data_IF_532492130559
#
_entry.id   IF_532492130559
#
_cell.length_a   1.000
_cell.length_b   1.000
_cell.length_c   1.000
_cell.angle_alpha   90.00
_cell.angle_beta   90.00
_cell.angle_gamma   90.00
#
_symmetry.space_group_name_H-M   'P 1'
#
loop_
_entity.id
_entity.type
_entity.pdbx_description
1 polymer ?
#
# COMPACT_ATOMS: atom_id res chain seq x y z
N UNK A 1 11.97 25.38 26.67
CA UNK A 1 11.16 24.26 26.54
C UNK A 1 12.25 23.18 25.49
N UNK A 2 12.19 22.02 25.45
CA UNK A 2 12.36 21.29 24.25
C UNK A 2 11.85 21.62 23.24
N UNK A 3 12.81 21.47 21.90
CA UNK A 3 12.48 22.14 21.22
C UNK A 3 11.46 20.23 20.26
N UNK A 4 10.14 20.32 20.44
CA UNK A 4 9.26 19.56 20.24
C UNK A 4 9.52 18.96 19.15
N UNK A 5 10.01 17.71 18.35
CA UNK A 5 10.37 17.31 17.60
C UNK A 5 9.01 17.40 16.66
N UNK A 6 10.03 18.05 14.91
CA UNK A 6 9.03 18.03 13.95
C UNK A 6 8.32 16.69 14.35
N UNK A 7 8.84 15.35 13.87
CA UNK A 7 7.95 14.37 14.12
C UNK A 7 6.93 14.18 15.00
N UNK A 8 7.21 14.63 16.16
CA UNK A 8 6.25 14.90 17.26
C UNK A 8 4.89 15.31 17.31
N UNK A 9 5.16 17.08 16.64
CA UNK A 9 4.25 17.75 16.03
C UNK A 9 3.15 17.36 14.75
N UNK A 10 4.20 16.65 13.67
CA UNK A 10 3.32 15.82 12.76
C UNK A 10 2.80 15.13 12.66
N UNK A 11 2.95 13.69 13.57
CA UNK A 11 2.28 12.76 14.40
C UNK A 11 1.22 13.29 15.15
N UNK A 12 1.01 14.45 15.76
CA UNK A 12 -0.33 15.26 16.84
C UNK A 12 -1.20 15.74 15.77
N UNK A 13 -0.24 16.31 14.10
CA UNK A 13 -1.36 17.24 13.76
C UNK A 13 -1.80 16.16 12.75
N UNK A 14 -1.47 14.75 12.46
CA UNK A 14 -1.73 13.38 11.84
C UNK A 14 -3.16 12.60 12.39
N UNK A 15 -3.36 12.89 13.34
CA UNK A 15 -4.11 12.24 14.40
C UNK A 15 -3.68 11.47 15.61
N UNK A 16 -2.44 11.87 16.17
CA UNK A 16 -1.80 10.98 17.23
C UNK A 16 -1.58 9.95 17.20
N UNK A 17 -0.98 8.96 18.00
CA UNK A 17 -0.40 7.63 18.28
C UNK A 17 -0.74 6.73 17.52
N UNK A 18 0.02 5.83 16.84
CA UNK A 18 -0.26 4.50 16.41
C UNK A 18 -0.83 3.76 17.13
N UNK A 19 -1.84 2.58 16.86
CA UNK A 19 -2.12 1.40 17.42
C UNK A 19 -1.14 0.67 17.58
N UNK A 20 -1.14 -0.17 18.51
CA UNK A 20 -0.46 -1.27 18.93
C UNK A 20 -0.03 -2.23 17.31
N UNK A 21 0.82 -2.46 16.80
CA UNK A 21 1.50 -3.65 15.14
C UNK A 21 0.07 -4.85 15.70
N UNK A 22 -0.59 -5.45 14.93
CA UNK A 22 -0.99 -6.58 14.97
C UNK A 22 -0.05 -7.88 14.26
N UNK A 23 -0.46 -9.02 14.34
CA UNK A 23 0.13 -9.89 13.16
C UNK A 23 -0.06 -9.62 11.72
N UNK A 24 0.99 -9.59 10.87
CA UNK A 24 0.33 -9.43 9.31
C UNK A 24 -0.65 -10.39 8.80
N UNK A 25 -0.56 -11.88 9.41
CA UNK A 25 -1.45 -12.81 9.22
C UNK A 25 -1.50 -12.70 7.63
N UNK A 26 -0.72 -12.69 6.43
CA UNK A 26 -0.32 -12.55 5.41
C UNK A 26 -1.11 -13.88 4.75
N UNK A 27 -1.72 -13.51 3.69
CA UNK A 27 -2.30 -14.48 2.70
C UNK A 27 -1.87 -14.42 1.23
N UNK A 28 -1.46 -15.56 0.99
CA UNK A 28 -1.31 -15.53 -0.70
C UNK A 28 -2.08 -16.28 -1.41
N UNK A 29 -2.63 -15.59 -2.29
CA UNK A 29 -3.80 -15.54 -3.60
C UNK A 29 -3.26 -16.54 -4.46
N UNK A 30 -2.24 -15.85 -5.36
CA UNK A 30 -1.86 -16.27 -6.58
C UNK A 30 -0.55 -16.23 -6.83
N UNK A 31 0.67 -17.14 -7.33
CA UNK A 31 1.95 -16.85 -7.85
C UNK A 31 2.12 -16.83 -9.34
N UNK A 32 2.56 -16.06 -9.72
CA UNK A 32 2.85 -16.18 -11.34
C UNK A 32 4.41 -16.05 -11.65
N UNK A 33 5.01 -16.91 -12.26
CA UNK A 33 6.15 -16.28 -13.23
C UNK A 33 5.77 -15.72 -14.20
N UNK A 34 6.74 -14.37 -14.20
CA UNK A 34 6.50 -13.91 -15.42
C UNK A 34 8.53 -13.54 -15.96
N UNK A 35 8.55 -12.62 -16.97
CA UNK A 35 10.00 -12.47 -17.14
C UNK A 35 11.12 -11.85 -16.30
N UNK A 36 11.58 -12.64 -15.67
CA UNK A 36 13.11 -12.35 -14.94
C UNK A 36 12.48 -12.08 -13.45
N UNK A 37 11.34 -12.22 -13.22
CA UNK A 37 10.68 -12.03 -11.98
C UNK A 37 9.30 -13.22 -11.50
N UNK A 38 9.27 -12.98 -10.54
CA UNK A 38 7.66 -13.88 -9.62
C UNK A 38 6.93 -12.34 -9.24
N UNK A 39 5.48 -12.73 -9.78
CA UNK A 39 4.81 -12.18 -9.69
C UNK A 39 3.10 -12.65 -8.47
N UNK A 40 3.60 -12.56 -6.87
CA UNK A 40 2.99 -12.82 -5.97
C UNK A 40 1.46 -11.99 -5.78
N UNK A 41 0.59 -12.37 -6.04
CA UNK A 41 -0.65 -11.67 -5.25
C UNK A 41 -1.13 -11.98 -3.87
N UNK A 42 -0.92 -11.06 -3.16
CA UNK A 42 -0.93 -11.51 -1.01
C UNK A 42 -2.15 -10.31 -0.84
N UNK A 43 -2.52 -10.70 0.63
CA UNK A 43 -2.87 -9.42 1.77
C UNK A 43 -2.45 -9.78 2.66
N UNK A 44 -2.55 -8.90 3.52
CA UNK A 44 -1.79 -8.49 4.65
C UNK A 44 -2.90 -7.30 5.53
N UNK A 45 -2.84 -8.31 7.01
CA UNK A 45 -3.65 -7.03 8.25
C UNK A 45 -2.71 -5.96 9.25
N UNK A 46 -3.04 -4.79 8.57
CA UNK A 46 -2.32 -3.23 8.68
C UNK A 46 -3.18 -3.40 10.11
N UNK A 47 -4.40 -3.53 10.34
CA UNK A 47 -5.35 -3.29 11.92
C UNK A 47 -5.99 -4.90 11.78
N UNK A 48 -6.42 -5.38 13.10
CA UNK A 48 -7.56 -6.62 13.12
C UNK A 48 -8.61 -6.63 12.06
N UNK A 49 -8.65 -7.03 11.16
CA UNK A 49 -9.71 -7.62 10.43
C UNK A 49 -9.95 -6.75 8.90
N UNK A 50 -8.59 -4.98 8.83
CA UNK A 50 -8.15 -4.48 7.82
C UNK A 50 -7.01 -4.98 7.15
N UNK A 51 -7.39 -5.10 5.64
CA UNK A 51 -6.23 -5.88 4.94
C UNK A 51 -6.38 -4.54 4.13
N UNK A 52 -4.84 -5.01 3.10
CA UNK A 52 -4.43 -4.13 2.27
C UNK A 52 -3.98 -5.40 1.27
N UNK A 53 -4.49 -5.53 0.09
CA UNK A 53 -4.22 -6.06 -0.99
C UNK A 53 -2.95 -5.49 -1.26
N UNK A 54 -1.84 -6.13 -2.10
CA UNK A 54 -0.71 -5.80 -2.39
C UNK A 54 -0.17 -7.05 -3.98
N UNK A 55 0.65 -6.62 -4.37
CA UNK A 55 1.37 -7.58 -5.48
C UNK A 55 2.93 -6.55 -5.15
N UNK A 56 3.23 -8.59 -4.80
CA UNK A 56 4.69 -8.78 -4.33
C UNK A 56 5.73 -9.42 -5.89
N UNK A 57 6.73 -8.28 -6.15
CA UNK A 57 7.35 -8.61 -7.19
C UNK A 57 8.59 -9.27 -6.60
N UNK A 58 9.27 -10.36 -6.82
CA UNK A 58 10.80 -11.40 -6.38
C UNK A 58 11.28 -11.47 -7.73
N UNK A 59 12.45 -11.06 -7.96
CA UNK A 59 13.55 -11.19 -8.80
C UNK A 59 13.64 -12.52 -8.78
N UNK A 60 14.55 -13.14 -9.90
CA UNK A 60 14.28 -14.54 -10.10
C UNK A 60 15.88 -14.87 -9.23
N UNK A 61 17.19 -14.16 -9.40
CA UNK A 61 18.28 -14.10 -8.64
C UNK A 61 17.78 -13.95 -6.96
N UNK A 62 16.29 -13.56 -6.14
CA UNK A 62 16.66 -13.22 -5.36
C UNK A 62 15.76 -14.79 -4.15
N UNK A 63 16.84 -14.95 -3.40
CA UNK A 63 16.18 -16.34 -2.38
C UNK A 63 17.00 -15.95 -0.75
N UNK A 64 16.26 -16.91 -0.01
CA UNK A 64 16.60 -16.90 1.26
C UNK A 64 17.97 -16.46 1.26
N UNK A 65 19.09 -17.23 0.27
CA UNK A 65 20.36 -17.36 0.40
C UNK A 65 21.23 -16.10 -0.12
N UNK A 66 20.29 -15.73 -1.34
CA UNK A 66 20.98 -14.25 -1.37
C UNK A 66 19.76 -13.42 -1.76
N UNK A 67 19.62 -12.65 -0.88
CA UNK A 67 18.74 -11.17 -0.57
C UNK A 67 18.98 -10.17 -1.16
N UNK A 68 17.94 -10.10 -1.53
CA UNK A 68 17.90 -8.31 -2.42
C UNK A 68 17.27 -7.47 -1.41
N UNK A 69 17.50 -6.05 -2.04
CA UNK A 69 17.18 -4.82 -1.20
C UNK A 69 15.42 -5.06 -1.19
N UNK A 70 14.87 -4.80 -0.41
CA UNK A 70 13.21 -4.22 -0.42
C UNK A 70 13.10 -2.84 -0.41
N UNK A 71 11.71 -2.44 -1.92
CA UNK A 71 11.55 -1.47 -2.26
C UNK A 71 9.91 -1.32 -2.18
N UNK A 72 9.08 -0.72 -1.54
CA UNK A 72 7.79 -0.21 -1.29
C UNK A 72 7.22 0.66 -2.19
N UNK A 73 6.11 0.62 -3.12
CA UNK A 73 5.88 1.56 -3.78
C UNK A 73 4.29 1.64 -4.22
N UNK A 74 4.26 2.95 -3.90
CA UNK A 74 2.63 3.38 -3.73
C UNK A 74 2.33 3.71 -4.75
N UNK A 75 1.48 3.86 -5.77
CA UNK A 75 0.79 4.59 -6.85
C UNK A 75 0.08 6.07 -6.71
N UNK A 76 0.20 6.79 -7.97
CA UNK A 76 -0.16 8.08 -7.92
C UNK A 76 -1.88 8.08 -7.36
N UNK A 77 -2.51 9.10 -7.32
CA UNK A 77 -4.23 9.13 -7.57
C UNK A 77 -4.91 9.64 -8.64
N UNK A 78 -3.96 10.49 -9.41
CA UNK A 78 -4.94 10.54 -10.56
C UNK A 78 -6.04 10.69 -11.02
N UNK A 79 -7.46 10.54 -9.65
CA UNK A 79 -8.84 10.51 -9.72
C UNK A 79 -8.95 8.98 -10.42
N UNK A 80 -7.77 8.20 -10.67
CA UNK A 80 -7.99 6.80 -11.26
C UNK A 80 -8.07 6.15 -9.92
N UNK A 81 -9.26 5.96 -9.42
CA UNK A 81 -9.46 4.99 -8.04
C UNK A 81 -9.43 3.31 -8.72
N UNK A 82 -9.84 3.15 -10.01
CA UNK A 82 -9.83 1.72 -10.16
C UNK A 82 -8.08 1.29 -10.71
N UNK A 83 -7.19 1.74 -10.31
CA UNK A 83 -6.11 1.75 -10.57
C UNK A 83 -5.21 1.75 -9.18
N UNK A 84 -4.15 0.84 -8.75
CA UNK A 84 -3.61 0.77 -7.58
C UNK A 84 -2.38 0.42 -7.56
N UNK A 85 -2.15 -1.05 -6.91
CA UNK A 85 -0.83 -1.81 -6.88
C UNK A 85 -0.66 -2.58 -8.50
N UNK A 86 -1.77 -2.64 -9.74
CA UNK A 86 -1.87 -2.85 -10.55
C UNK A 86 -0.54 -2.05 -11.29
N UNK A 87 -0.80 -0.68 -10.96
CA UNK A 87 0.43 0.58 -11.81
C UNK A 87 1.27 0.52 -12.04
N UNK A 88 1.97 0.49 -10.45
CA UNK A 88 3.59 -0.12 -10.69
C UNK A 88 4.23 -0.82 -10.77
N UNK A 89 3.60 -2.34 -10.52
CA UNK A 89 3.27 -3.91 -10.50
C UNK A 89 3.27 -3.81 -12.50
N UNK A 90 3.41 -2.58 -12.79
CA UNK A 90 3.30 -2.79 -14.34
C UNK A 90 2.37 -3.40 -15.15
N UNK A 91 1.44 -4.17 -14.71
CA UNK A 91 0.17 -4.54 -15.16
C UNK A 91 -0.92 -4.03 -15.69
N UNK A 92 -1.15 -2.44 -15.17
CA UNK A 92 -2.40 -1.88 -16.03
C UNK A 92 -2.36 0.01 -15.85
N UNK A 93 -2.49 0.79 -16.08
CA UNK A 93 -2.33 1.87 -16.14
C UNK A 93 -1.40 2.89 -16.81
N UNK A 94 -0.86 3.93 -16.67
CA UNK A 94 0.26 4.50 -17.37
C UNK A 94 1.25 4.15 -17.26
N UNK A 95 1.67 3.41 -18.15
CA UNK A 95 3.47 2.80 -18.65
C UNK A 95 4.38 4.13 -17.58
N UNK A 96 4.00 5.32 -18.18
CA UNK A 96 5.41 6.16 -17.05
C UNK A 96 5.45 5.69 -15.16
N UNK A 97 4.59 5.43 -14.69
CA UNK A 97 4.48 4.85 -13.53
C UNK A 97 4.46 3.21 -13.23
N UNK A 98 5.16 2.39 -14.65
CA UNK A 98 5.10 1.19 -14.38
C UNK A 98 6.77 0.72 -13.56
N UNK A 99 7.00 1.80 -12.19
CA UNK A 99 7.98 1.92 -11.50
C UNK A 99 8.62 0.75 -10.76
N UNK A 100 7.70 -0.11 -10.42
CA UNK A 100 7.83 -1.21 -9.66
C UNK A 100 8.45 -2.22 -10.58
N UNK A 101 7.68 -2.76 -11.47
CA UNK A 101 8.09 -3.93 -12.33
C UNK A 101 9.36 -3.64 -13.25
N UNK A 102 10.08 -2.27 -12.97
CA UNK A 102 11.15 -1.42 -13.75
C UNK A 102 12.31 -2.10 -12.78
N UNK A 103 11.79 -1.81 -11.25
CA UNK A 103 12.90 -2.38 -10.20
C UNK A 103 13.12 -3.52 -10.12
N UNK A 104 11.80 -4.14 -10.07
CA UNK A 104 12.26 -5.76 -9.97
C UNK A 104 13.52 -6.27 -11.07
N UNK A 105 13.11 -5.56 -12.06
CA UNK A 105 13.95 -6.17 -13.19
C UNK A 105 15.36 -6.49 -13.12
N UNK A 106 15.91 -4.56 -12.05
CA UNK A 106 16.72 -4.27 -11.76
C UNK A 106 17.31 -5.11 -10.18
N UNK A 107 16.78 -6.26 -10.10
CA UNK A 107 17.18 -7.42 -9.17
C UNK A 107 16.52 -6.81 -7.53
N UNK A 108 15.51 -5.89 -7.17
CA UNK A 108 15.15 -5.41 -6.51
C UNK A 108 13.71 -6.36 -5.67
N UNK A 109 13.63 -6.56 -4.67
CA UNK A 109 11.95 -6.84 -4.36
C UNK A 109 11.51 -5.90 -3.93
N UNK A 110 10.28 -5.87 -4.71
CA UNK A 110 9.25 -4.79 -4.38
C UNK A 110 7.69 -5.00 -4.17
N UNK A 111 7.57 -4.28 -3.24
CA UNK A 111 6.08 -4.60 -2.83
C UNK A 111 4.69 -3.13 -3.44
N UNK A 112 4.19 -3.57 -3.96
CA UNK A 112 3.00 -2.47 -4.40
C UNK A 112 1.43 -2.91 -3.54
N UNK A 113 1.15 -2.01 -2.68
CA UNK A 113 -0.03 -2.09 -2.09
C UNK A 113 -1.37 -1.17 -2.58
N UNK A 114 -2.23 -1.26 -2.43
CA UNK A 114 -3.32 -0.48 -2.48
C UNK A 114 -3.48 0.25 -1.43
N UNK A 115 -3.35 1.73 -1.90
CA UNK A 115 -3.97 3.05 -1.01
C UNK A 115 -5.49 2.65 -0.56
N UNK A 116 -5.64 2.95 0.53
CA UNK A 116 -6.96 3.14 0.92
C UNK A 116 -8.27 4.02 -0.32
N UNK A 117 -9.54 3.19 -1.01
CA UNK A 117 -10.49 3.34 -1.44
C UNK A 117 -9.45 3.06 -2.97
N UNK A 118 -8.74 2.54 -3.16
CA UNK A 118 -7.87 2.50 -4.61
C UNK A 118 -7.97 0.91 -4.84
N UNK A 119 -8.57 0.76 -6.46
CA UNK A 119 -8.45 -0.92 -6.72
C UNK A 119 -9.49 -1.86 -5.95
N UNK A 120 -8.51 -2.99 -5.47
CA UNK A 120 -9.39 -3.86 -4.25
C UNK A 120 -9.77 -3.18 -2.92
N UNK A 121 -9.27 -2.04 -2.80
CA UNK A 121 -10.01 -1.09 -1.57
C UNK A 121 -10.60 -0.32 -1.51
N UNK A 122 -11.40 -0.25 -2.69
CA UNK A 122 -12.82 0.54 -3.12
C UNK A 122 -13.63 -0.37 -2.42
N UNK A 123 -14.99 0.93 -1.93
CA UNK A 123 -16.33 0.34 -1.14
C UNK A 123 -16.69 -1.27 -1.45
N UNK A 124 -16.67 -1.71 -0.80
CA UNK A 124 -16.80 -3.20 -0.89
C UNK A 124 -18.58 -3.55 -1.19
N UNK A 125 -18.95 -2.64 -0.48
CA UNK A 125 -21.03 -2.57 -1.08
C UNK A 125 -20.93 -2.14 -2.42
N UNK A 126 -20.26 -1.68 -2.89
CA UNK A 126 -20.20 -0.83 -4.50
C UNK A 126 -21.26 0.34 -4.40
N UNK A 127 -21.59 0.94 -3.17
CA UNK A 127 -22.71 1.89 -3.44
C UNK A 127 -22.20 3.20 -3.64
N UNK A 128 -21.06 3.52 -2.91
CA UNK A 128 -20.21 4.67 -3.03
C UNK A 128 -19.02 4.66 -3.96
N UNK A 129 -19.10 5.83 -5.02
CA UNK A 129 -18.06 5.33 -6.25
C UNK A 129 -17.43 6.11 -6.18
N UNK A 130 -15.86 5.72 -6.62
CA UNK A 130 -14.57 6.54 -7.13
C UNK A 130 -14.61 7.62 -5.77
N UNK A 131 -14.75 9.09 -5.89
CA UNK A 131 -14.33 9.97 -4.95
C UNK A 131 -15.26 9.70 -3.81
N UNK A 132 -16.30 9.46 -4.00
CA UNK A 132 -17.74 9.44 -2.91
C UNK A 132 -17.45 8.40 -2.24
N UNK A 133 -16.36 7.71 -2.08
CA UNK A 133 -16.18 6.36 -1.06
C UNK A 133 -14.90 7.26 -0.08
N UNK A 134 -14.00 7.24 -1.17
CA UNK A 134 -13.05 8.44 -0.53
C UNK A 134 -12.95 9.32 0.27
N UNK A 135 -14.32 10.49 0.06
CA UNK A 135 -14.65 11.03 0.77
C UNK A 135 -15.18 10.55 2.30
N UNK A 136 -15.92 9.47 2.12
CA UNK A 136 -16.89 9.06 3.21
C UNK A 136 -15.32 8.62 3.90
N UNK A 137 -14.54 8.18 3.90
CA UNK A 137 -13.61 7.30 4.43
C UNK A 137 -13.03 8.34 5.34
N UNK A 138 -12.47 9.43 4.36
CA UNK A 138 -11.34 10.88 5.21
C UNK A 138 -12.54 11.51 6.27
N UNK A 139 -13.95 11.44 5.84
CA UNK A 139 -14.68 12.35 6.85
C UNK A 139 -15.19 11.07 8.06
N UNK A 140 -14.71 9.94 7.92
CA UNK A 140 -14.67 8.61 9.02
C UNK A 140 -14.09 8.76 9.89
N UNK A 141 -12.40 9.54 9.36
CA UNK A 141 -11.63 9.38 10.28
C UNK A 141 -11.19 10.67 10.60
N UNK A 142 -11.71 12.01 10.23
CA UNK A 142 -11.65 13.26 10.47
C UNK A 142 -13.10 12.85 12.05
N UNK A 143 -14.07 12.24 11.65
CA UNK A 143 -14.74 12.71 13.35
C UNK A 143 -14.31 11.82 13.84
N UNK A 144 -13.26 10.81 13.79
CA UNK A 144 -12.16 10.26 14.84
C UNK A 144 -11.32 10.54 15.31
N UNK A 145 -11.06 11.89 14.67
CA UNK A 145 -9.78 12.81 14.73
C UNK A 145 -8.45 12.87 14.57
N UNK A 146 -8.49 12.51 13.36
CA UNK A 146 -7.44 11.53 12.47
C UNK A 146 -7.40 12.26 11.39
N UNK A 147 -6.23 12.54 10.42
CA UNK A 147 -7.07 12.84 9.05
C UNK A 147 -6.51 11.06 8.02
N UNK A 148 -6.82 11.25 6.94
CA UNK A 148 -6.80 10.67 5.72
C UNK A 148 -5.40 9.88 5.67
N UNK A 149 -4.74 10.94 6.09
CA UNK A 149 -2.54 10.66 5.74
C UNK A 149 -2.57 10.08 6.76
N UNK A 150 -2.97 9.56 8.11
CA UNK A 150 -2.88 8.83 9.08
C UNK A 150 -2.52 7.71 8.75
N UNK A 151 -4.07 7.36 8.01
CA UNK A 151 -4.66 6.18 7.95
C UNK A 151 -3.56 5.43 6.52
N UNK A 152 -3.19 6.06 5.64
CA UNK A 152 -1.97 5.67 4.94
C UNK A 152 -0.83 5.56 5.15
N UNK A 153 -0.19 6.66 6.13
CA UNK A 153 0.94 6.00 7.03
C UNK A 153 1.30 5.17 7.90
N UNK A 154 -0.09 4.82 8.32
CA UNK A 154 -0.33 3.45 9.68
C UNK A 154 -0.58 2.18 8.54
N UNK A 155 -0.59 2.26 7.45
CA UNK A 155 -0.88 1.26 6.20
C UNK A 155 0.66 0.91 5.88
N UNK A 156 1.31 2.10 5.54
CA UNK A 156 2.97 2.25 4.72
C UNK A 156 3.90 1.81 6.23
N UNK A 157 3.71 1.51 6.94
CA UNK A 157 4.37 1.73 8.32
C UNK A 157 4.28 -0.02 8.35
N UNK A 158 3.00 -0.72 7.82
CA UNK A 158 3.25 -2.62 8.14
C UNK A 158 3.58 -3.28 6.37
N UNK A 159 3.97 -2.25 5.64
CA UNK A 159 4.17 -3.04 4.67
C UNK A 159 6.42 -3.15 4.28
#
# INVERSE_FOLDING_TARGET
MAAIDFRDRLLDGLGGDWPEPCPLNIRITQTEQKDGYRLVSLDYEVEPGDRVPALLLVPDGATSSKPAPGIAIWHQHAGQYHLGKSEPAGLAGNKMHHTGVALAREGYVVLCPDALCFEDRRDPTGKLKTHWYERFEFLRYVVAGKCMAWKNILDMRRA
#
